data_IF_706040600792
#
_entry.id   IF_706040600792
#
_cell.length_a   1.000
_cell.length_b   1.000
_cell.length_c   1.000
_cell.angle_alpha   90.00
_cell.angle_beta   90.00
_cell.angle_gamma   90.00
#
_symmetry.space_group_name_H-M   'P 1'
#
loop_
_entity.id
_entity.type
_entity.pdbx_description
1 polymer ?
#
# COMPACT_ATOMS: atom_id res chain seq x y z
N UNK A 1 -18.82 4.48 4.66
CA UNK A 1 -17.52 3.67 5.02
C UNK A 1 -16.65 4.18 3.61
N UNK A 2 -15.76 4.20 3.67
CA UNK A 2 -14.48 4.72 2.67
C UNK A 2 -13.54 3.03 2.10
N UNK A 3 -14.32 2.16 1.45
CA UNK A 3 -13.12 1.41 0.91
C UNK A 3 -12.44 1.54 -0.20
N UNK A 4 -11.33 0.87 -0.45
CA UNK A 4 -10.68 1.08 -1.30
C UNK A 4 -11.39 0.60 -2.63
N UNK A 5 -10.96 0.80 -3.72
CA UNK A 5 -11.16 1.22 -5.04
C UNK A 5 -11.74 -0.57 -5.31
N UNK A 6 -10.53 -1.44 -5.08
CA UNK A 6 -10.53 -3.08 -5.59
C UNK A 6 -11.70 -3.65 -5.06
N UNK A 7 -12.17 -2.96 -3.55
CA UNK A 7 -13.37 -3.24 -2.78
C UNK A 7 -14.71 -2.70 -3.33
N UNK A 8 -14.44 -1.55 -3.57
CA UNK A 8 -15.76 -0.67 -4.48
C UNK A 8 -16.30 -1.68 -5.50
N UNK A 9 -14.64 -1.92 -6.24
CA UNK A 9 -15.68 -3.09 -7.34
C UNK A 9 -16.08 -4.56 -7.20
N UNK A 10 -15.58 -5.24 -6.43
CA UNK A 10 -16.63 -6.35 -5.05
C UNK A 10 -18.02 -6.12 -4.59
N UNK A 11 -18.11 -4.75 -3.93
CA UNK A 11 -19.30 -4.02 -3.44
C UNK A 11 -20.52 -4.02 -4.47
N UNK A 12 -20.22 -3.42 -5.67
CA UNK A 12 -20.92 -3.05 -7.33
C UNK A 12 -20.74 -4.75 -7.85
N UNK A 13 -20.35 -5.37 -7.74
CA UNK A 13 -20.75 -6.80 -8.57
C UNK A 13 -21.24 -7.44 -7.68
N UNK A 14 -21.71 -7.20 -6.12
CA UNK A 14 -22.25 -8.27 -5.24
C UNK A 14 -23.47 -7.61 -4.86
N UNK A 15 -23.66 -6.66 -5.52
CA UNK A 15 -25.03 -5.53 -5.23
C UNK A 15 -25.42 -5.45 -4.08
N UNK A 16 -23.75 -4.57 -3.22
CA UNK A 16 -23.66 -4.01 -1.47
C UNK A 16 -24.05 -2.50 -1.98
N UNK A 17 -24.04 -1.85 -2.95
CA UNK A 17 -23.46 -0.63 -2.78
C UNK A 17 -25.00 0.36 -3.90
N UNK A 18 -25.87 1.07 -3.20
CA UNK A 18 -26.65 1.70 -3.98
C UNK A 18 -26.43 2.57 -5.00
N UNK A 19 -26.75 2.62 -5.85
CA UNK A 19 -26.91 3.86 -7.29
C UNK A 19 -26.86 4.80 -6.75
N UNK A 20 -26.20 6.14 -6.18
CA UNK A 20 -26.20 7.56 -5.91
C UNK A 20 -25.81 8.57 -7.02
N UNK A 21 -25.80 8.34 -8.20
CA UNK A 21 -25.17 8.87 -9.11
C UNK A 21 -24.40 10.42 -8.83
N UNK A 22 -23.18 10.23 -7.90
CA UNK A 22 -22.08 11.29 -7.67
C UNK A 22 -21.64 12.17 -8.65
N UNK A 23 -21.41 11.79 -10.34
CA UNK A 23 -21.20 11.79 -11.62
C UNK A 23 -22.19 13.19 -11.76
N UNK A 24 -23.57 13.33 -11.22
CA UNK A 24 -24.59 14.06 -11.77
C UNK A 24 -25.32 15.01 -10.46
N UNK A 25 -23.74 15.29 -9.81
CA UNK A 25 -24.19 16.00 -8.30
C UNK A 25 -23.28 17.57 -8.79
N UNK A 26 -23.60 18.54 -7.96
CA UNK A 26 -23.27 19.75 -8.57
C UNK A 26 -21.86 19.95 -8.21
N UNK A 27 -21.13 19.53 -7.61
CA UNK A 27 -19.62 19.24 -6.62
C UNK A 27 -18.84 18.20 -8.02
N UNK A 28 -20.07 17.61 -8.55
CA UNK A 28 -19.16 16.83 -9.27
C UNK A 28 -18.13 17.68 -10.52
N UNK A 29 -18.62 18.15 -11.05
CA UNK A 29 -17.69 18.94 -11.61
C UNK A 29 -15.92 19.56 -11.26
N UNK A 30 -16.05 19.18 -9.78
CA UNK A 30 -14.53 19.73 -9.03
C UNK A 30 -13.85 18.27 -9.27
N UNK A 31 -14.15 17.30 -9.98
CA UNK A 31 -13.24 16.13 -9.92
C UNK A 31 -12.30 16.31 -10.27
N UNK A 32 -10.84 16.02 -10.15
CA UNK A 32 -10.11 15.35 -11.05
C UNK A 32 -10.22 14.92 -12.00
N UNK A 33 -9.85 15.18 -13.97
CA UNK A 33 -10.24 13.81 -14.82
C UNK A 33 -10.17 12.63 -14.45
N UNK A 34 -8.98 12.13 -13.95
CA UNK A 34 -8.40 11.10 -13.49
C UNK A 34 -9.32 10.01 -12.77
N UNK A 35 -10.18 10.97 -12.35
CA UNK A 35 -10.65 10.32 -11.36
C UNK A 35 -12.48 10.11 -11.94
N UNK A 36 -12.71 10.78 -12.90
CA UNK A 36 -13.77 10.87 -13.60
C UNK A 36 -14.22 9.39 -14.26
N UNK A 37 -13.80 8.79 -14.72
CA UNK A 37 -14.04 7.55 -15.55
C UNK A 37 -12.62 6.38 -14.85
N UNK A 38 -13.17 5.24 -14.64
CA UNK A 38 -12.27 4.71 -13.50
C UNK A 38 -12.36 2.83 -13.49
N UNK A 39 -12.22 2.37 -13.28
CA UNK A 39 -12.20 0.86 -13.43
C UNK A 39 -13.01 0.50 -12.53
N UNK A 40 -12.97 0.85 -11.44
CA UNK A 40 -14.10 0.05 -10.37
C UNK A 40 -15.28 0.69 -10.47
N UNK A 41 -15.67 2.08 -11.15
CA UNK A 41 -16.90 2.65 -11.32
C UNK A 41 -17.18 3.42 -12.14
N UNK A 42 -16.97 2.84 -12.98
CA UNK A 42 -16.77 3.22 -14.72
C UNK A 42 -18.25 4.60 -14.77
N UNK A 43 -17.68 5.78 -15.11
CA UNK A 43 -18.77 6.96 -14.93
C UNK A 43 -18.86 7.24 -13.78
N UNK A 44 -18.27 6.57 -12.49
CA UNK A 44 -18.81 7.46 -11.33
C UNK A 44 -20.21 7.59 -10.89
N UNK A 45 -21.04 6.37 -11.02
CA UNK A 45 -22.25 6.05 -10.66
C UNK A 45 -22.64 5.66 -9.19
N UNK A 46 -22.13 5.22 -8.49
CA UNK A 46 -21.92 4.47 -7.26
C UNK A 46 -20.73 5.34 -5.77
N UNK A 47 -19.51 5.98 -6.05
CA UNK A 47 -19.01 6.28 -5.27
C UNK A 47 -19.14 7.54 -5.60
N UNK A 48 -18.05 8.41 -4.25
CA UNK A 48 -17.77 9.89 -4.62
C UNK A 48 -16.44 9.45 -4.00
N UNK A 49 -15.33 9.99 -4.66
CA UNK A 49 -13.74 10.20 -4.06
C UNK A 49 -13.80 11.27 -3.00
N UNK A 50 -12.82 10.59 -2.01
CA UNK A 50 -12.47 11.27 -0.65
C UNK A 50 -11.00 11.80 -0.73
N UNK A 51 -10.70 10.66 -0.46
CA UNK A 51 -8.70 10.79 -0.58
C UNK A 51 -8.50 9.76 -1.28
N UNK A 52 -6.96 9.98 -2.30
CA UNK A 52 -5.94 9.20 -2.33
C UNK A 52 -4.72 9.28 -2.10
N UNK A 53 -3.62 8.47 -1.87
CA UNK A 53 -2.24 8.74 -2.22
C UNK A 53 -1.62 6.75 -2.42
N UNK A 54 -0.52 7.47 -1.71
CA UNK A 54 0.49 6.57 -1.90
C UNK A 54 1.27 6.12 -0.67
N UNK A 55 1.22 4.86 -0.82
CA UNK A 55 2.40 3.84 0.06
C UNK A 55 3.64 3.67 -0.05
N UNK A 56 4.14 4.52 0.91
CA UNK A 56 5.99 4.12 0.66
C UNK A 56 6.44 4.09 1.87
N UNK A 57 7.73 3.21 2.32
CA UNK A 57 8.68 3.98 3.60
C UNK A 57 8.89 5.19 3.93
N UNK A 58 9.19 5.60 4.99
CA UNK A 58 10.06 6.12 5.67
C UNK A 58 11.65 6.12 6.44
N UNK A 59 12.09 6.85 6.33
CA UNK A 59 13.80 6.21 6.80
C UNK A 59 13.58 7.66 7.91
N UNK A 60 14.38 7.40 9.29
CA UNK A 60 14.84 8.50 10.27
C UNK A 60 16.90 8.79 9.61
N UNK A 61 16.50 9.65 8.73
CA UNK A 61 17.77 9.90 8.56
C UNK A 61 18.81 10.51 9.42
N UNK A 62 19.01 10.69 10.69
CA UNK A 62 19.72 11.22 11.72
C UNK A 62 20.14 9.66 11.92
N UNK A 63 19.67 8.49 11.93
CA UNK A 63 20.10 7.69 12.38
C UNK A 63 20.56 6.43 11.37
N UNK A 64 19.98 6.49 10.23
CA UNK A 64 20.76 5.51 9.29
C UNK A 64 21.07 6.71 8.07
N UNK A 65 21.98 6.39 6.88
CA UNK A 65 22.92 7.05 6.44
C UNK A 65 23.32 6.30 5.21
N UNK A 66 23.21 4.95 4.77
CA UNK A 66 23.04 4.26 3.32
C UNK A 66 22.45 4.87 3.04
N UNK A 67 21.85 4.16 1.71
CA UNK A 67 21.48 3.96 0.71
C UNK A 67 19.64 3.94 1.17
N UNK A 68 19.02 4.69 0.81
CA UNK A 68 17.40 5.23 1.11
C UNK A 68 16.60 4.89 -0.40
N UNK A 69 17.28 5.07 -1.63
CA UNK A 69 16.74 4.96 -2.53
C UNK A 69 16.41 3.47 -3.06
N UNK A 70 16.05 2.82 -2.21
CA UNK A 70 16.03 0.94 -2.33
C UNK A 70 14.99 0.66 -1.42
N UNK A 71 14.09 -0.78 -2.00
CA UNK A 71 13.30 -1.56 -1.91
C UNK A 71 13.96 -2.64 -0.94
N UNK A 72 15.21 -2.33 -0.66
CA UNK A 72 15.94 -3.54 -0.60
C UNK A 72 15.76 -3.46 1.38
N UNK A 73 16.09 -2.08 2.09
CA UNK A 73 15.95 -1.90 3.39
C UNK A 73 15.08 -2.64 4.36
N UNK A 74 13.82 -2.63 3.09
CA UNK A 74 12.48 -3.57 3.60
C UNK A 74 12.61 -5.27 3.70
N UNK A 75 13.14 -5.36 2.59
CA UNK A 75 13.09 -7.26 2.39
C UNK A 75 14.71 -7.85 2.36
N UNK A 76 16.13 -6.83 2.16
CA UNK A 76 17.26 -7.18 2.17
C UNK A 76 17.93 -6.09 3.34
N UNK A 77 17.66 -5.83 4.28
CA UNK A 77 18.18 -4.64 5.08
C UNK A 77 19.36 -4.86 5.39
N UNK A 78 20.62 -3.88 5.81
CA UNK A 78 21.71 -3.93 6.46
C UNK A 78 21.28 -4.55 7.99
N UNK A 79 22.72 -4.93 8.67
CA UNK A 79 22.43 -5.29 10.06
C UNK A 79 21.91 -4.35 11.03
N UNK A 80 22.46 -3.18 10.53
CA UNK A 80 21.80 -1.96 11.53
C UNK A 80 20.31 -1.46 11.31
N UNK A 81 19.92 -2.23 10.52
CA UNK A 81 17.98 -1.59 10.29
C UNK A 81 17.34 -3.18 11.21
N UNK A 82 18.02 -4.30 11.31
CA UNK A 82 17.73 -5.86 11.66
C UNK A 82 16.92 -4.88 12.39
N UNK A 83 15.48 -5.81 13.39
CA UNK A 83 15.03 -5.81 14.22
C UNK A 83 14.32 -3.81 14.56
N UNK A 84 14.73 -2.91 13.42
CA UNK A 84 14.43 -1.56 13.59
C UNK A 84 13.54 -1.25 12.66
N UNK A 85 12.22 -2.27 12.12
CA UNK A 85 11.82 -1.80 10.88
C UNK A 85 10.22 -2.13 11.56
N UNK A 86 9.45 -1.10 10.79
CA UNK A 86 7.83 -1.33 11.48
C UNK A 86 7.20 -1.26 9.72
N UNK A 87 6.73 -2.47 9.24
CA UNK A 87 5.89 -3.01 8.35
C UNK A 87 4.69 -3.04 8.34
N UNK A 88 4.23 -1.93 7.53
CA UNK A 88 2.39 -1.79 7.68
C UNK A 88 1.84 -3.37 7.82
N UNK A 89 0.52 -3.31 8.40
CA UNK A 89 0.00 -4.09 8.99
C UNK A 89 -1.37 -4.07 7.80
N UNK A 90 -0.89 -4.57 6.38
CA UNK A 90 -1.57 -4.22 5.02
C UNK A 90 -1.53 -5.05 4.76
N UNK A 91 -2.05 -6.15 3.94
CA UNK A 91 -1.12 -7.34 3.10
C UNK A 91 -1.55 -7.21 1.51
N UNK A 92 -2.11 -5.96 1.24
CA UNK A 92 -1.76 -5.60 0.04
C UNK A 92 -0.62 -5.21 -0.42
N UNK A 93 -0.61 -3.99 0.61
CA UNK A 93 0.61 -3.24 0.59
C UNK A 93 2.10 -3.48 0.59
N UNK A 94 2.36 -4.98 1.69
CA UNK A 94 3.35 -5.51 2.00
C UNK A 94 3.34 -6.45 0.69
N UNK A 95 2.40 -7.50 0.19
CA UNK A 95 2.84 -8.02 -1.07
C UNK A 95 3.21 -7.05 -2.44
N UNK A 96 2.60 -5.73 -2.72
CA UNK A 96 3.20 -5.39 -3.87
C UNK A 96 4.44 -4.66 -3.43
N UNK A 97 4.27 -4.64 -2.39
CA UNK A 97 6.33 -3.46 -2.13
C UNK A 97 7.05 -4.91 -2.89
N UNK A 98 6.86 -6.13 -1.92
CA UNK A 98 7.28 -7.56 -2.33
C UNK A 98 7.78 -7.58 -3.69
N UNK A 99 6.43 -7.45 -4.87
CA UNK A 99 6.17 -7.72 -5.81
C UNK A 99 7.18 -6.95 -6.86
N UNK A 100 6.85 -5.60 -6.37
CA UNK A 100 8.27 -4.92 -6.92
C UNK A 100 9.52 -5.07 -6.43
N UNK A 101 10.13 -5.50 -5.87
CA UNK A 101 11.64 -5.76 -4.89
C UNK A 101 11.65 -6.79 -6.05
N UNK A 102 10.81 -7.87 -5.80
CA UNK A 102 11.08 -9.33 -6.74
C UNK A 102 10.78 -8.65 -8.08
N UNK A 103 10.67 -7.80 -8.98
CA UNK A 103 10.47 -7.57 -10.49
C UNK A 103 9.86 -8.33 -11.09
N UNK A 104 8.08 -8.55 -10.47
CA UNK A 104 7.12 -9.17 -10.46
C UNK A 104 5.68 -8.00 -11.10
N UNK A 105 5.33 -9.06 -11.91
CA UNK A 105 4.32 -8.10 -12.01
C UNK A 105 3.08 -7.99 -11.15
N UNK A 106 2.37 -6.71 -10.69
CA UNK A 106 1.53 -6.48 -9.29
C UNK A 106 -0.02 -7.53 -10.05
N UNK A 107 -0.40 -7.37 -8.73
CA UNK A 107 -2.33 -7.89 -9.13
C UNK A 107 -2.09 -9.20 -10.20
N UNK A 108 -1.20 -10.18 -10.04
CA UNK A 108 -1.25 -11.28 -10.79
C UNK A 108 -1.57 -12.41 -9.94
N UNK A 109 -1.94 -13.63 -10.40
CA UNK A 109 -2.44 -14.85 -9.81
C UNK A 109 -1.51 -15.84 -10.32
N UNK A 110 -0.20 -15.82 -10.99
CA UNK A 110 0.68 -16.51 -11.53
C UNK A 110 1.54 -17.27 -9.99
N UNK A 111 1.53 -18.37 -9.78
CA UNK A 111 1.59 -18.87 -8.54
C UNK A 111 3.63 -18.66 -8.23
N UNK A 112 3.86 -19.01 -10.02
CA UNK A 112 5.62 -18.57 -9.48
C UNK A 112 5.99 -17.87 -9.29
N UNK A 113 5.37 -16.37 -9.45
CA UNK A 113 5.58 -15.33 -8.93
C UNK A 113 4.95 -15.20 -7.95
N UNK A 114 3.93 -15.59 -7.41
CA UNK A 114 3.52 -15.63 -5.63
C UNK A 114 4.15 -16.39 -5.27
N UNK A 115 4.99 -17.56 -5.12
CA UNK A 115 5.93 -18.30 -4.41
C UNK A 115 7.65 -17.63 -4.57
N UNK A 116 7.96 -17.29 -5.36
CA UNK A 116 8.97 -15.91 -5.17
C UNK A 116 8.26 -14.69 -3.98
N UNK A 117 7.39 -14.08 -4.31
CA UNK A 117 7.56 -13.13 -3.27
C UNK A 117 7.20 -13.91 -1.69
N UNK A 118 6.71 -15.10 -1.83
CA UNK A 118 6.84 -15.53 -0.39
C UNK A 118 7.95 -15.91 0.30
N UNK A 119 8.14 -16.52 -0.43
CA UNK A 119 10.02 -16.79 -0.20
C UNK A 119 10.74 -15.44 -0.03
N UNK A 120 10.91 -14.02 -0.65
CA UNK A 120 11.65 -13.04 -0.17
C UNK A 120 10.35 -12.65 1.71
N UNK A 121 9.64 -12.47 1.46
CA UNK A 121 8.76 -12.11 2.91
C UNK A 121 9.05 -12.91 3.76
N UNK A 122 9.22 -14.59 3.84
CA UNK A 122 9.58 -15.23 4.49
C UNK A 122 11.50 -15.17 5.45
N UNK A 123 12.16 -14.91 4.28
CA UNK A 123 13.29 -14.48 4.64
C UNK A 123 13.79 -13.04 4.76
N UNK A 124 12.73 -12.20 4.52
CA UNK A 124 12.58 -10.80 5.43
C UNK A 124 12.25 -10.44 6.74
N UNK A 125 11.15 -11.11 6.68
CA UNK A 125 10.35 -11.34 8.40
C UNK A 125 11.05 -11.42 9.32
N UNK A 126 12.41 -12.03 9.92
CA UNK A 126 13.25 -12.05 10.59
C UNK A 126 13.83 -10.54 11.15
N UNK A 127 13.98 -9.59 9.80
CA UNK A 127 14.57 -8.69 9.92
C UNK A 127 13.42 -7.60 10.35
N UNK A 128 12.01 -8.14 10.70
CA UNK A 128 11.35 -6.95 10.84
C UNK A 128 10.55 -6.48 12.66
N UNK A 129 10.53 -5.73 12.98
CA UNK A 129 10.02 -5.48 14.72
C UNK A 129 9.01 -5.39 14.98
N UNK A 130 7.68 -4.97 13.90
CA UNK A 130 6.38 -4.49 14.28
C UNK A 130 5.64 -4.73 13.18
N UNK A 131 4.26 -5.38 13.01
CA UNK A 131 3.41 -5.19 12.35
C UNK A 131 2.77 -3.52 12.58
N UNK A 132 1.92 -2.98 12.30
CA UNK A 132 1.29 -1.61 12.36
C UNK A 132 1.27 -0.21 11.50
N UNK A 133 0.14 0.22 12.06
CA UNK A 133 -0.41 1.29 10.93
C UNK A 133 0.41 2.20 11.86
N UNK A 134 0.55 2.76 13.21
CA UNK A 134 1.31 3.75 13.92
C UNK A 134 2.55 4.03 13.05
N UNK A 135 2.82 4.21 11.97
CA UNK A 135 4.00 4.56 11.45
C UNK A 135 4.68 5.98 12.25
N UNK A 136 3.94 7.36 12.21
CA UNK A 136 4.51 8.56 12.39
C UNK A 136 4.84 8.03 13.73
N UNK A 137 3.95 7.64 15.34
CA UNK A 137 4.45 7.67 16.16
C UNK A 137 6.01 6.67 16.54
N UNK A 138 6.10 5.65 15.59
CA UNK A 138 7.06 4.74 15.64
C UNK A 138 8.08 5.32 15.06
N UNK A 139 8.59 5.93 14.29
CA UNK A 139 9.72 6.62 13.70
C UNK A 139 10.06 8.23 14.21
N UNK A 140 9.12 8.98 14.78
CA UNK A 140 9.36 9.60 15.71
C UNK A 140 10.09 9.55 17.11
N UNK A 141 9.58 8.54 17.83
CA UNK A 141 9.67 8.00 19.11
C UNK A 141 11.10 7.27 18.92
N UNK A 142 11.47 7.14 17.92
CA UNK A 142 13.03 6.35 17.38
C UNK A 142 12.55 4.84 17.59
N UNK A 143 11.17 4.15 18.19
CA UNK A 143 11.24 2.88 18.71
C UNK A 143 11.57 2.24 16.87
N UNK A 144 11.45 2.60 15.99
CA UNK A 144 12.00 1.89 14.98
C UNK A 144 13.15 3.29 13.52
N UNK A 145 13.62 2.63 13.21
CA UNK A 145 14.30 3.57 12.09
C UNK A 145 13.72 3.57 10.49
N UNK A 146 13.33 2.85 10.66
CA UNK A 146 12.42 2.63 9.59
C UNK A 146 11.06 2.17 9.55
N UNK A 147 10.01 2.74 8.40
CA UNK A 147 8.84 2.50 9.10
C UNK A 147 8.32 2.51 7.00
N UNK A 148 7.39 1.30 6.49
CA UNK A 148 6.66 1.57 5.98
C UNK A 148 4.98 1.85 6.02
#
# INVERSE_FOLDING_TARGET
>A
VVPSDYTVKIMIEEGLLEKTEPNAMPNGKNLDPRFVDIYWDKGRHYTAPWQFGTTTFSVNTDKFKGDIDTLAILFNPPDELKGQINVLDDVNTVMHAAERYAGVPRCGADKANLKKVNDILVAAKPSWKTFSYDTITKITSGDVIVTE
#
